data_IF_290228640737
#
_entry.id   IF_290228640737
#
_cell.length_a   1.000
_cell.length_b   1.000
_cell.length_c   1.000
_cell.angle_alpha   90.00
_cell.angle_beta   90.00
_cell.angle_gamma   90.00
#
_symmetry.space_group_name_H-M   'P 1'
#
loop_
_entity.id
_entity.type
_entity.pdbx_description
1 polymer ?
#
# COMPACT_ATOMS: atom_id res chain seq x y z
N UNK A 1 19.94 -1.11 -15.49
CA UNK A 1 19.70 -1.43 -13.95
C UNK A 1 20.51 -0.11 -13.51
N UNK A 2 20.27 0.79 -13.32
CA UNK A 2 20.85 1.69 -12.30
C UNK A 2 20.72 1.71 -11.11
N UNK A 3 22.11 1.40 -10.49
CA UNK A 3 22.40 1.15 -8.86
C UNK A 3 22.44 2.77 -8.25
N UNK A 4 21.19 2.74 -7.65
CA UNK A 4 21.19 3.80 -6.73
C UNK A 4 21.63 3.34 -5.55
N UNK A 5 22.98 4.41 -4.98
CA UNK A 5 23.66 4.46 -3.76
C UNK A 5 22.28 5.18 -2.72
N UNK A 6 21.89 3.72 -1.73
CA UNK A 6 21.37 4.05 -0.94
C UNK A 6 21.27 2.48 -0.03
N UNK A 7 22.09 2.35 0.80
CA UNK A 7 22.67 0.89 1.14
C UNK A 7 21.39 0.97 2.65
N UNK A 8 20.34 0.11 1.72
CA UNK A 8 19.32 -0.51 2.53
C UNK A 8 19.64 -1.76 2.57
N UNK A 9 20.37 -2.10 3.97
CA UNK A 9 20.73 -3.43 4.49
C UNK A 9 19.20 -4.24 5.00
N UNK A 10 19.21 -5.03 3.88
CA UNK A 10 18.00 -6.20 3.58
C UNK A 10 18.36 -6.93 4.84
N UNK A 11 17.36 -7.75 5.50
CA UNK A 11 17.38 -7.91 6.51
C UNK A 11 18.09 -9.59 5.77
N UNK A 12 18.54 -10.34 6.41
CA UNK A 12 18.95 -11.80 5.35
C UNK A 12 18.75 -12.71 6.66
N UNK A 13 18.38 -13.92 6.50
CA UNK A 13 18.32 -15.17 7.31
C UNK A 13 17.18 -15.32 7.86
N UNK A 14 16.16 -14.11 7.79
CA UNK A 14 14.82 -14.59 8.18
C UNK A 14 13.99 -14.96 8.21
N UNK A 15 13.29 -15.73 8.83
CA UNK A 15 11.51 -16.10 8.34
C UNK A 15 10.77 -15.25 8.62
N UNK A 16 9.83 -15.41 7.32
CA UNK A 16 9.35 -14.06 7.13
C UNK A 16 7.76 -14.00 6.73
N UNK A 17 6.76 -13.96 7.46
CA UNK A 17 5.24 -13.97 6.89
C UNK A 17 4.35 -12.88 6.04
N UNK A 18 4.17 -13.05 5.30
CA UNK A 18 3.71 -12.11 4.65
C UNK A 18 1.88 -12.28 4.24
N UNK A 19 1.15 -11.50 4.65
CA UNK A 19 -0.38 -11.82 3.78
C UNK A 19 -0.54 -10.90 2.80
N UNK A 20 -1.45 -11.05 1.97
CA UNK A 20 -2.01 -10.23 0.81
C UNK A 20 -1.02 -9.83 -0.25
N UNK A 21 0.09 -10.72 -0.28
CA UNK A 21 0.78 -11.14 -1.91
C UNK A 21 1.00 -11.47 -2.75
N UNK A 22 -0.58 -11.53 -3.01
CA UNK A 22 -1.50 -11.57 -4.74
C UNK A 22 -1.48 -10.18 -4.91
N UNK A 23 -1.71 -9.45 -4.30
CA UNK A 23 -2.21 -7.91 -4.41
C UNK A 23 -0.74 -6.93 -4.97
N UNK A 24 -1.50 -5.72 -4.95
CA UNK A 24 -0.28 -4.78 -5.50
C UNK A 24 0.56 -4.59 -4.45
N UNK A 25 0.49 -4.27 -3.13
CA UNK A 25 0.91 -4.00 -2.37
C UNK A 25 2.02 -4.65 -1.57
N UNK A 26 2.02 -5.93 -0.95
CA UNK A 26 2.74 -7.07 -0.47
C UNK A 26 3.68 -7.64 -1.79
N UNK A 27 3.16 -7.90 -2.81
CA UNK A 27 3.93 -8.68 -4.33
C UNK A 27 5.37 -7.89 -3.86
N UNK A 28 5.78 -6.81 -4.68
CA UNK A 28 7.06 -6.58 -4.40
C UNK A 28 7.82 -6.87 -3.70
N UNK A 29 7.23 -6.63 -1.70
CA UNK A 29 8.01 -6.56 -0.67
C UNK A 29 8.20 -8.35 -0.97
N UNK A 30 7.41 -9.35 -0.78
CA UNK A 30 7.40 -10.59 -0.74
C UNK A 30 8.59 -11.06 -1.55
N UNK A 31 8.50 -10.64 -3.23
CA UNK A 31 9.63 -11.02 -4.09
C UNK A 31 10.92 -10.29 -4.36
N UNK A 32 11.01 -9.43 -3.41
CA UNK A 32 12.46 -8.89 -3.39
C UNK A 32 12.99 -9.30 -2.17
N UNK A 33 12.05 -9.33 -0.72
CA UNK A 33 12.29 -10.08 0.32
C UNK A 33 12.96 -11.92 0.40
N UNK A 34 12.37 -12.74 -0.65
CA UNK A 34 13.14 -13.98 -0.99
C UNK A 34 14.54 -14.06 -1.67
N UNK A 35 15.26 -12.90 -2.27
CA UNK A 35 16.14 -13.38 -2.21
C UNK A 35 17.06 -13.95 -1.13
N UNK A 36 16.93 -13.50 0.14
CA UNK A 36 17.62 -13.39 1.69
C UNK A 36 16.93 -14.12 2.81
N UNK A 37 15.99 -14.54 2.21
CA UNK A 37 15.30 -14.99 3.57
C UNK A 37 13.86 -16.16 3.48
N UNK A 38 14.02 -16.49 3.89
CA UNK A 38 12.81 -17.64 4.18
C UNK A 38 10.91 -16.84 4.32
N UNK A 39 10.92 -16.53 2.99
CA UNK A 39 9.28 -16.09 2.82
C UNK A 39 8.35 -17.11 2.76
N UNK A 40 7.22 -16.93 3.21
CA UNK A 40 5.58 -17.55 3.75
C UNK A 40 5.04 -16.21 3.25
N UNK A 41 3.96 -16.83 2.27
CA UNK A 41 2.63 -15.77 1.82
C UNK A 41 1.80 -16.73 1.97
N UNK A 42 0.60 -15.89 3.25
CA UNK A 42 -0.42 -16.51 3.05
C UNK A 42 -1.53 -15.99 2.00
N UNK A 43 -2.73 -16.53 1.86
CA UNK A 43 -3.68 -16.01 0.91
C UNK A 43 -4.33 -16.81 0.03
N UNK A 44 -5.48 -16.84 -0.52
CA UNK A 44 -6.29 -17.41 -1.12
C UNK A 44 -5.85 -18.23 -2.13
N UNK A 45 -4.77 -17.71 -3.02
CA UNK A 45 -3.82 -18.37 -4.61
C UNK A 45 -5.29 -18.68 -5.56
N UNK A 46 -6.16 -17.75 -5.83
CA UNK A 46 -7.03 -18.09 -7.11
C UNK A 46 -6.56 -17.66 -8.22
N UNK A 47 -5.35 -17.32 -8.19
CA UNK A 47 -4.46 -17.90 -9.53
C UNK A 47 -2.93 -18.78 -9.03
N UNK A 48 -3.30 -19.81 -9.69
CA UNK A 48 -2.77 -20.92 -9.60
C UNK A 48 -1.57 -20.54 -10.19
N UNK A 49 -0.79 -19.91 -11.45
CA UNK A 49 -0.22 -19.22 -12.17
C UNK A 49 0.76 -18.40 -11.61
N UNK A 50 0.09 -17.30 -10.66
CA UNK A 50 0.85 -16.88 -9.34
C UNK A 50 1.91 -17.56 -8.76
N UNK A 51 0.49 -18.59 -8.09
CA UNK A 51 1.16 -19.35 -7.03
C UNK A 51 2.12 -20.11 -7.27
N UNK A 52 2.05 -20.62 -8.68
CA UNK A 52 3.41 -21.34 -8.93
C UNK A 52 5.23 -20.25 -9.19
N UNK A 53 4.67 -19.60 -10.10
CA UNK A 53 6.17 -18.21 -10.27
C UNK A 53 6.30 -18.07 -8.83
N UNK A 54 5.36 -17.87 -7.54
CA UNK A 54 6.06 -17.91 -6.21
C UNK A 54 6.63 -19.31 -5.64
N UNK A 55 6.32 -20.11 -6.08
CA UNK A 55 7.23 -20.93 -5.56
C UNK A 55 8.29 -21.55 -6.71
N UNK A 56 8.70 -20.96 -7.64
CA UNK A 56 9.28 -20.92 -8.40
C UNK A 56 10.95 -20.11 -8.21
N UNK A 57 9.93 -18.63 -7.02
CA UNK A 57 11.43 -17.72 -6.59
C UNK A 57 11.60 -18.38 -5.40
N UNK A 58 11.48 -19.63 -5.02
CA UNK A 58 11.65 -19.91 -3.25
C UNK A 58 10.51 -19.24 -2.11
N UNK A 59 9.50 -18.82 -2.87
CA UNK A 59 8.32 -17.82 -1.75
C UNK A 59 7.96 -19.44 -1.65
N UNK A 60 7.50 -19.52 0.02
CA UNK A 60 6.41 -20.62 0.51
C UNK A 60 5.18 -20.23 0.22
N UNK A 61 3.90 -21.20 -0.01
CA UNK A 61 2.33 -20.41 -0.34
C UNK A 61 1.95 -21.67 0.80
N UNK A 62 0.93 -20.86 1.35
CA UNK A 62 0.24 -21.16 2.59
C UNK A 62 -1.55 -20.97 1.97
N UNK A 63 -2.14 -21.17 1.76
CA UNK A 63 -3.65 -21.23 1.39
C UNK A 63 -4.10 -21.29 2.51
N UNK A 64 -4.86 -19.77 2.55
CA UNK A 64 -6.01 -19.12 3.93
C UNK A 64 -6.64 -18.07 3.45
N UNK A 65 -7.64 -18.34 3.88
CA UNK A 65 -9.09 -17.08 4.28
C UNK A 65 -9.14 -16.75 5.23
N UNK A 66 -8.87 -15.07 5.63
CA UNK A 66 -8.53 -14.61 6.43
C UNK A 66 -9.90 -14.46 7.28
N UNK A 67 -10.98 -15.08 6.53
CA UNK A 67 -12.50 -14.78 7.02
C UNK A 67 -12.93 -15.92 7.63
N UNK A 68 -12.24 -17.32 7.83
CA UNK A 68 -13.00 -18.48 8.51
C UNK A 68 -11.32 -19.13 9.00
N UNK A 69 -10.47 -19.64 7.97
CA UNK A 69 -9.47 -20.55 8.30
C UNK A 69 -8.40 -19.98 9.60
N UNK A 70 -8.14 -21.23 10.31
CA UNK A 70 -7.50 -21.10 11.63
C UNK A 70 -6.11 -21.45 10.80
N UNK A 71 -4.62 -20.68 11.74
CA UNK A 71 -3.51 -20.93 11.54
C UNK A 71 -2.62 -22.42 11.34
N UNK A 72 -3.76 -23.37 12.02
CA UNK A 72 -3.27 -24.88 12.41
C UNK A 72 -2.22 -25.48 11.34
N UNK A 73 -1.30 -26.07 12.07
CA UNK A 73 -0.14 -26.69 11.49
C UNK A 73 1.16 -25.23 10.31
N UNK A 74 0.35 -23.99 10.24
CA UNK A 74 1.14 -22.94 9.81
C UNK A 74 2.57 -23.00 10.91
N UNK A 75 3.53 -22.94 10.73
CA UNK A 75 4.87 -22.90 11.79
C UNK A 75 4.81 -21.25 12.65
N UNK A 76 5.40 -21.48 13.68
CA UNK A 76 5.22 -20.39 14.87
C UNK A 76 6.43 -19.49 14.85
N UNK A 77 7.43 -19.68 14.44
CA UNK A 77 8.93 -19.13 14.57
C UNK A 77 9.25 -18.05 13.38
N UNK A 78 8.62 -17.56 13.11
CA UNK A 78 7.67 -16.24 11.85
C UNK A 78 8.98 -15.37 12.99
N UNK A 79 9.71 -14.55 12.50
CA UNK A 79 10.98 -13.60 13.11
C UNK A 79 10.53 -12.40 12.70
N UNK A 80 10.00 -12.38 10.96
CA UNK A 80 8.83 -10.84 10.85
C UNK A 80 7.60 -11.61 10.22
N UNK A 81 6.41 -10.12 10.69
CA UNK A 81 5.26 -10.54 9.98
C UNK A 81 5.04 -9.26 9.11
N UNK A 82 4.47 -9.55 7.94
CA UNK A 82 3.82 -7.97 7.29
C UNK A 82 2.06 -8.37 6.84
N UNK A 83 1.49 -8.10 7.64
CA UNK A 83 0.03 -7.67 7.20
C UNK A 83 -0.14 -6.87 6.81
N UNK A 84 -1.13 -6.99 4.81
CA UNK A 84 -1.48 -5.92 4.22
C UNK A 84 -2.41 -7.52 3.34
N UNK A 85 -3.17 -8.23 3.90
CA UNK A 85 -3.99 -8.55 3.90
C UNK A 85 -5.62 -7.82 4.54
N UNK A 86 -6.42 -7.71 3.22
CA UNK A 86 -8.03 -6.66 3.62
C UNK A 86 -8.82 -7.63 3.05
N UNK A 87 -9.85 -7.59 3.84
CA UNK A 87 -11.58 -7.65 3.80
C UNK A 87 -12.15 -6.34 3.39
N UNK A 88 -12.57 -5.51 2.41
CA UNK A 88 -13.21 -4.59 1.68
C UNK A 88 -14.27 -4.32 2.76
N UNK A 89 -15.23 -5.34 2.75
CA UNK A 89 -16.46 -5.57 3.01
C UNK A 89 -18.03 -5.27 2.29
N UNK A 90 -17.20 -4.93 1.15
CA UNK A 90 -18.13 -5.00 -0.07
C UNK A 90 -19.88 -4.17 0.14
N UNK A 91 -19.87 -3.22 1.29
CA UNK A 91 -20.74 -2.59 1.88
C UNK A 91 -21.50 -3.17 3.33
N UNK A 92 -21.10 -4.08 3.73
CA UNK A 92 -20.88 -4.68 4.79
C UNK A 92 -20.60 -4.47 5.86
N UNK A 93 -20.68 -3.77 6.80
CA UNK A 93 -19.66 -3.18 8.21
C UNK A 93 -19.20 -4.19 8.87
N UNK A 94 -20.01 -4.92 8.97
CA UNK A 94 -19.98 -6.14 10.06
C UNK A 94 -18.81 -6.74 9.53
N UNK A 95 -19.12 -7.37 8.64
CA UNK A 95 -17.95 -8.03 7.77
C UNK A 95 -16.70 -7.78 7.95
N UNK A 96 -16.62 -6.06 7.07
CA UNK A 96 -15.37 -5.35 7.04
C UNK A 96 -14.81 -5.42 8.75
N UNK A 97 -15.45 -4.94 10.02
CA UNK A 97 -15.08 -4.90 11.02
C UNK A 97 -14.44 -6.42 11.61
N UNK A 98 -15.49 -7.20 11.89
CA UNK A 98 -15.12 -8.86 12.20
C UNK A 98 -14.25 -9.44 11.40
N UNK A 99 -14.23 -9.20 10.32
CA UNK A 99 -13.21 -10.51 9.27
C UNK A 99 -11.75 -9.95 9.64
N UNK A 100 -11.56 -8.63 9.50
CA UNK A 100 -10.49 -7.76 9.18
C UNK A 100 -9.45 -7.68 10.87
N UNK A 101 -10.61 -7.85 12.21
CA UNK A 101 -9.72 -7.55 13.16
C UNK A 101 -9.88 -8.92 13.66
N UNK A 102 -10.61 -10.23 13.62
CA UNK A 102 -10.17 -11.30 14.01
C UNK A 102 -9.06 -11.87 12.87
N UNK A 103 -9.06 -11.46 11.68
CA UNK A 103 -7.37 -12.08 11.48
C UNK A 103 -6.44 -11.46 11.96
N UNK A 104 -6.34 -10.35 12.22
CA UNK A 104 -5.00 -9.57 13.15
C UNK A 104 -4.72 -9.97 13.75
N UNK A 105 -5.85 -10.00 14.92
CA UNK A 105 -6.01 -10.91 16.01
C UNK A 105 -5.00 -12.51 16.44
N UNK A 106 -5.73 -13.46 15.42
CA UNK A 106 -5.25 -14.17 15.08
C UNK A 106 -3.39 -14.58 14.35
N UNK A 107 -3.22 -13.45 13.63
CA UNK A 107 -1.88 -13.59 13.25
C UNK A 107 -1.09 -13.24 14.33
N UNK A 108 -1.34 -11.98 15.06
CA UNK A 108 -0.75 -11.57 16.17
C UNK A 108 -0.82 -12.46 16.84
N UNK A 109 -1.54 -13.31 17.70
CA UNK A 109 -1.29 -14.66 18.80
C UNK A 109 -0.80 -15.81 18.12
N UNK A 110 -0.92 -15.71 17.02
CA UNK A 110 -0.33 -17.09 16.16
C UNK A 110 1.63 -16.69 15.81
N UNK A 111 1.89 -15.72 16.02
CA UNK A 111 3.14 -15.09 15.68
C UNK A 111 4.19 -13.93 17.13
N UNK A 112 3.33 -14.23 18.28
CA UNK A 112 3.34 -13.36 19.17
C UNK A 112 4.79 -13.48 19.76
N UNK A 113 5.87 -14.39 19.27
CA UNK A 113 7.34 -14.46 19.20
C UNK A 113 8.13 -13.83 18.45
N UNK A 114 7.49 -13.25 17.24
CA UNK A 114 7.99 -12.36 16.28
C UNK A 114 8.59 -11.08 16.80
N UNK A 115 10.04 -10.68 16.10
CA UNK A 115 10.61 -9.56 16.13
C UNK A 115 10.23 -7.97 16.01
N UNK A 116 9.12 -8.39 14.88
CA UNK A 116 8.14 -7.04 14.52
C UNK A 116 6.93 -7.52 13.51
N UNK A 117 5.81 -6.79 13.86
CA UNK A 117 4.80 -6.83 13.39
C UNK A 117 4.38 -5.52 12.77
N UNK A 118 4.43 -5.87 11.06
CA UNK A 118 3.65 -4.29 10.04
C UNK A 118 2.32 -4.95 9.71
N UNK A 119 1.62 -3.50 10.25
CA UNK A 119 -0.07 -4.11 10.08
C UNK A 119 -0.25 -2.85 8.92
N UNK A 120 -0.26 -3.39 7.70
CA UNK A 120 -0.53 -2.06 6.83
C UNK A 120 -2.25 -1.49 6.70
N UNK A 121 -2.27 0.08 7.00
CA UNK A 121 -3.66 0.44 7.76
C UNK A 121 -3.92 1.51 6.61
N UNK A 122 -4.76 2.45 6.44
CA UNK A 122 -5.10 3.46 5.21
C UNK A 122 -4.73 4.85 5.93
N UNK A 123 -5.22 5.12 4.19
CA UNK A 123 -4.89 7.03 5.19
C UNK A 123 -6.56 7.43 4.91
N UNK A 124 -7.47 6.26 4.60
CA UNK A 124 -8.71 6.91 5.26
C UNK A 124 -9.09 6.53 6.45
N UNK A 125 -8.25 6.11 7.50
CA UNK A 125 -9.00 6.05 8.94
C UNK A 125 -9.01 8.01 9.27
N UNK A 126 -8.67 9.06 8.46
CA UNK A 126 -8.02 10.17 9.27
C UNK A 126 -9.76 10.70 8.84
N UNK A 127 -10.00 11.64 10.15
CA UNK A 127 -11.31 12.43 10.22
C UNK A 127 -11.11 13.47 8.31
N UNK A 128 -12.37 14.05 7.77
CA UNK A 128 -11.97 14.78 6.79
C UNK A 128 -11.28 16.37 7.53
N UNK A 129 -10.40 16.73 6.67
CA UNK A 129 -10.05 18.23 6.86
C UNK A 129 -10.49 19.02 5.63
N UNK A 130 -9.42 20.12 5.36
CA UNK A 130 -9.33 21.29 3.88
C UNK A 130 -8.28 19.78 3.20
N UNK A 131 -9.20 20.28 2.00
CA UNK A 131 -8.45 19.63 1.09
C UNK A 131 -6.98 19.59 0.48
N UNK A 132 -5.97 20.42 0.68
CA UNK A 132 -5.07 20.73 0.99
C UNK A 132 -4.09 20.33 2.75
N UNK A 133 -4.71 19.81 3.64
CA UNK A 133 -4.17 19.88 4.49
C UNK A 133 -3.37 18.54 4.30
N UNK A 134 -2.40 18.72 5.16
CA UNK A 134 -1.18 17.42 4.78
C UNK A 134 -1.14 16.55 6.18
N UNK A 135 -2.11 15.45 6.42
CA UNK A 135 -2.50 15.07 7.58
C UNK A 135 -1.47 14.57 8.24
N UNK A 136 -1.28 14.96 9.76
CA UNK A 136 0.04 13.75 10.90
C UNK A 136 -0.79 13.17 11.24
N UNK A 137 0.49 11.77 11.66
CA UNK A 137 -0.25 10.84 12.66
C UNK A 137 -1.31 11.67 14.00
N UNK A 138 -0.87 12.42 14.42
CA UNK A 138 -1.67 13.15 15.51
C UNK A 138 -2.92 13.22 15.23
N UNK A 139 -3.38 13.81 14.05
CA UNK A 139 -4.73 13.75 13.50
C UNK A 139 -5.95 13.38 13.67
N UNK A 140 -6.87 14.14 13.87
CA UNK A 140 -8.79 13.26 14.28
C UNK A 140 -8.77 12.11 13.25
N UNK A 141 -9.07 10.84 14.09
CA UNK A 141 -9.77 10.12 13.12
C UNK A 141 -11.09 9.65 13.07
N UNK A 142 -11.78 9.51 12.28
CA UNK A 142 -13.11 9.35 11.66
C UNK A 142 -12.90 9.02 10.48
N UNK A 143 -14.34 8.93 9.98
CA UNK A 143 -14.48 8.16 8.47
C UNK A 143 -15.40 8.72 7.63
N UNK A 144 -14.99 9.37 6.75
CA UNK A 144 -16.01 10.11 5.78
C UNK A 144 -16.19 9.44 4.28
N UNK A 145 -15.95 8.24 4.04
CA UNK A 145 -16.18 7.71 2.23
C UNK A 145 -17.17 7.19 2.17
N UNK A 146 -17.43 8.22 1.01
CA UNK A 146 -18.94 7.66 0.13
C UNK A 146 -18.60 6.57 -0.53
N UNK A 147 -17.44 6.31 -1.15
CA UNK A 147 -17.41 5.29 -2.29
C UNK A 147 -17.22 4.06 -2.09
N UNK A 148 -16.47 3.97 -0.39
CA UNK A 148 -16.26 2.50 0.02
C UNK A 148 -16.09 2.66 1.57
N UNK A 149 -17.51 2.95 2.20
CA UNK A 149 -18.02 3.25 3.71
C UNK A 149 -17.10 2.17 4.64
N UNK A 150 -17.65 1.00 4.32
CA UNK A 150 -17.25 0.16 4.88
C UNK A 150 -15.76 -0.26 5.36
N UNK A 151 -14.74 -0.28 4.62
CA UNK A 151 -13.55 -0.55 4.59
C UNK A 151 -12.54 0.68 5.02
N UNK A 152 -12.76 2.04 5.63
CA UNK A 152 -12.17 2.66 6.45
C UNK A 152 -12.61 2.58 7.93
N UNK A 153 -13.90 2.37 8.37
CA UNK A 153 -14.46 1.56 9.42
C UNK A 153 -13.90 -0.19 10.05
N UNK A 154 -13.77 -0.89 9.02
CA UNK A 154 -12.97 -2.05 9.20
C UNK A 154 -11.51 -2.35 9.42
N UNK A 155 -10.99 -1.00 9.11
CA UNK A 155 -9.16 -0.42 9.11
C UNK A 155 -8.89 -0.05 10.31
N UNK A 156 -10.32 0.83 10.78
CA UNK A 156 -9.88 1.95 12.12
C UNK A 156 -10.37 0.49 13.20
N UNK A 157 -11.35 -0.17 13.15
CA UNK A 157 -11.40 -0.73 14.40
C UNK A 157 -10.29 -1.62 13.93
N UNK A 158 -9.73 -2.20 13.17
CA UNK A 158 -8.12 -3.01 12.83
C UNK A 158 -7.33 -2.44 13.70
N UNK A 159 -7.44 -1.48 13.52
CA UNK A 159 -6.08 -0.28 14.39
C UNK A 159 -6.16 -0.63 15.29
N UNK A 160 -7.41 -0.16 16.38
CA UNK A 160 -7.36 -0.32 18.04
C UNK A 160 -7.15 -1.99 18.37
N UNK A 161 -7.43 -2.98 17.33
CA UNK A 161 -7.31 -4.45 17.79
C UNK A 161 -5.88 -4.04 18.03
N UNK A 162 -5.14 -3.48 16.89
CA UNK A 162 -3.42 -4.91 17.05
C UNK A 162 -3.06 -3.41 17.74
N UNK A 163 -3.37 -2.44 18.18
CA UNK A 163 -3.16 -1.65 19.28
C UNK A 163 -2.61 -2.47 21.19
N UNK A 164 -3.89 -2.86 21.06
CA UNK A 164 -4.20 -3.80 22.53
C UNK A 164 -3.59 -4.82 22.29
N UNK A 165 -3.23 -5.63 21.34
CA UNK A 165 -2.83 -6.43 21.00
C UNK A 165 -1.03 -6.55 21.54
N UNK A 166 -0.85 -5.42 20.57
CA UNK A 166 1.16 -5.10 20.29
C UNK A 166 1.08 -5.07 22.66
N UNK A 167 0.34 -4.34 23.35
CA UNK A 167 0.68 -4.46 24.59
C UNK A 167 0.58 -5.71 25.34
N UNK A 168 -0.44 -6.30 24.50
CA UNK A 168 -1.04 -7.07 25.73
C UNK A 168 0.06 -8.67 25.18
N UNK A 169 0.80 -8.74 24.23
CA UNK A 169 1.09 -9.57 23.68
C UNK A 169 3.02 -8.90 24.21
N UNK A 170 3.25 -8.27 24.19
CA UNK A 170 4.75 -7.66 24.28
C UNK A 170 5.28 -8.03 22.62
N UNK A 171 4.48 -7.85 21.53
CA UNK A 171 4.84 -7.73 20.69
C UNK A 171 5.33 -6.52 19.57
N UNK A 172 5.71 -6.26 19.72
CA UNK A 172 6.63 -4.88 19.03
C UNK A 172 5.99 -4.72 17.38
N UNK A 173 5.32 -3.82 17.51
CA UNK A 173 4.12 -3.61 16.17
C UNK A 173 4.47 -2.13 16.00
N UNK A 174 4.44 -2.15 14.26
CA UNK A 174 4.21 -0.55 13.30
C UNK A 174 2.87 -0.46 12.60
N UNK A 175 2.11 0.00 12.72
CA UNK A 175 0.88 0.20 12.29
C UNK A 175 1.10 1.60 10.89
N UNK A 176 1.07 0.79 9.67
CA UNK A 176 1.70 2.29 8.79
C UNK A 176 -0.14 2.20 8.00
N UNK A 177 0.10 3.56 7.54
CA UNK A 177 -0.97 4.33 7.35
C UNK A 177 -1.07 4.17 5.75
N UNK A 178 -1.05 3.44 4.99
CA UNK A 178 -0.58 3.34 3.72
C UNK A 178 -1.57 4.30 3.02
N UNK A 179 -0.43 5.65 2.23
CA UNK A 179 -1.23 6.45 1.13
C UNK A 179 -1.96 5.71 -0.02
N UNK A 180 -1.92 6.49 -1.23
CA UNK A 180 -1.80 6.07 -2.85
C UNK A 180 -0.86 4.93 -3.48
N UNK A 181 -1.02 3.93 -3.00
CA UNK A 181 0.36 2.91 -3.73
C UNK A 181 -0.14 2.63 -5.04
N UNK A 182 0.83 2.71 -5.92
CA UNK A 182 0.87 2.08 -7.36
C UNK A 182 2.06 1.74 -7.47
N UNK A 183 2.08 0.54 -8.73
CA UNK A 183 3.30 -0.58 -9.08
C UNK A 183 2.75 -1.07 -10.13
N UNK A 184 4.02 -2.20 -10.86
CA UNK A 184 3.79 -3.08 -11.78
C UNK A 184 2.39 -4.01 -11.11
N UNK A 185 2.13 -4.56 -9.88
CA UNK A 185 1.52 -5.83 -10.13
C UNK A 185 -0.21 -5.32 -9.49
N UNK A 186 -0.77 -6.61 -9.87
CA UNK A 186 -2.18 -6.20 -9.24
C UNK A 186 -3.41 -5.02 -10.32
N UNK A 187 -3.92 -4.21 -9.33
CA UNK A 187 -4.72 -3.18 -10.74
C UNK A 187 -3.74 -1.84 -10.47
N UNK A 188 -2.37 -2.11 -10.09
CA UNK A 188 -1.63 -1.02 -10.70
C UNK A 188 -2.04 0.07 -9.70
N UNK A 189 -2.95 0.31 -9.04
CA UNK A 189 -3.00 2.03 -8.21
C UNK A 189 -4.07 2.65 -8.99
N UNK A 190 -4.23 3.74 -8.55
CA UNK A 190 -5.05 4.64 -8.92
C UNK A 190 -5.07 5.33 -10.41
N UNK A 191 -3.36 5.49 -10.91
CA UNK A 191 -2.99 5.89 -12.19
C UNK A 191 -3.42 4.74 -13.23
N UNK A 192 -3.42 3.48 -12.97
CA UNK A 192 -3.82 2.67 -13.80
C UNK A 192 -5.46 2.47 -13.81
N UNK A 193 -6.22 2.47 -12.35
CA UNK A 193 -7.72 2.99 -12.43
C UNK A 193 -8.19 3.62 -13.24
N UNK A 194 -7.60 4.82 -13.28
CA UNK A 194 -7.93 6.04 -13.77
C UNK A 194 -7.66 6.05 -15.32
N UNK A 195 -6.71 5.92 -15.31
CA UNK A 195 -6.55 5.69 -16.96
C UNK A 195 -7.64 4.68 -18.15
N UNK A 196 -7.67 3.91 -17.23
CA UNK A 196 -8.57 2.58 -17.64
C UNK A 196 -10.33 3.05 -17.79
N UNK A 197 -10.16 3.94 -17.08
CA UNK A 197 -11.38 5.00 -17.44
C UNK A 197 -11.33 6.18 -17.84
N UNK A 198 -10.48 7.17 -18.75
CA UNK A 198 -10.19 7.93 -19.29
C UNK A 198 -10.01 7.00 -21.09
N UNK A 199 -9.87 5.62 -21.06
CA UNK A 199 -10.11 4.67 -22.25
C UNK A 199 -11.35 4.16 -22.67
N UNK A 200 -12.01 4.80 -21.29
CA UNK A 200 -13.63 3.99 -22.03
C UNK A 200 -14.27 5.92 -22.39
N UNK A 201 -13.60 6.83 -21.85
CA UNK A 201 -14.00 7.70 -22.15
C UNK A 201 -15.03 8.15 -21.05
N UNK A 202 -15.04 7.59 -19.58
CA UNK A 202 -15.67 8.29 -18.83
C UNK A 202 -14.85 9.00 -17.84
N UNK A 203 -15.56 10.53 -17.59
CA UNK A 203 -15.11 11.25 -16.76
C UNK A 203 -14.28 10.79 -15.48
N UNK A 204 -13.13 11.75 -14.62
CA UNK A 204 -12.97 10.97 -13.29
C UNK A 204 -13.75 12.24 -12.72
N UNK A 205 -14.27 11.72 -11.49
CA UNK A 205 -15.19 12.22 -10.42
C UNK A 205 -14.33 13.22 -9.41
N UNK A 206 -14.01 14.50 -9.84
CA UNK A 206 -13.69 15.01 -8.42
C UNK A 206 -14.35 16.17 -7.59
N UNK A 207 -13.91 16.73 -6.58
CA UNK A 207 -14.92 17.85 -5.92
C UNK A 207 -15.69 18.74 -7.11
N UNK A 208 -16.59 19.40 -6.47
CA UNK A 208 -17.07 20.47 -7.52
C UNK A 208 -16.12 21.71 -7.03
N UNK A 209 -15.61 21.89 -5.66
CA UNK A 209 -14.37 22.74 -5.81
C UNK A 209 -13.32 22.50 -5.62
N UNK A 210 -12.02 22.88 -6.49
CA UNK A 210 -10.93 21.91 -5.93
C UNK A 210 -10.25 20.83 -6.43
N UNK A 211 -9.27 20.57 -6.22
CA UNK A 211 -8.66 18.97 -6.29
C UNK A 211 -8.67 18.08 -4.92
N UNK A 212 -8.65 16.74 -4.77
CA UNK A 212 -8.19 16.29 -3.71
C UNK A 212 -6.33 15.82 -3.69
N UNK A 213 -5.80 15.86 -2.47
CA UNK A 213 -4.28 15.80 -2.68
C UNK A 213 -3.76 14.32 -2.39
N UNK A 214 -2.76 13.64 -2.53
CA UNK A 214 -2.31 12.38 -2.27
C UNK A 214 -1.14 12.34 -1.89
N UNK A 215 -0.26 11.58 -1.32
CA UNK A 215 1.59 11.55 -1.31
C UNK A 215 1.07 10.15 -1.68
N UNK A 216 1.34 9.77 -2.94
CA UNK A 216 1.67 8.57 -3.78
C UNK A 216 2.92 7.80 -3.60
N UNK A 217 2.90 6.84 -3.26
CA UNK A 217 4.18 5.53 -3.00
C UNK A 217 4.19 4.60 -4.06
N UNK A 218 5.13 4.59 -4.92
CA UNK A 218 5.89 3.61 -5.52
C UNK A 218 5.72 1.67 -5.01
N UNK A 219 5.71 0.71 -4.92
CA UNK A 219 5.71 -0.37 -4.57
C UNK A 219 7.32 -0.73 -4.62
N UNK A 220 8.00 -0.31 -5.15
CA UNK A 220 9.14 -0.58 -4.70
C UNK A 220 9.90 -0.15 -3.51
N UNK A 221 9.12 1.16 -3.70
CA UNK A 221 9.72 2.34 -2.27
C UNK A 221 8.83 1.56 -1.30
N UNK A 222 8.04 1.16 -1.33
CA UNK A 222 7.45 0.04 0.24
C UNK A 222 8.30 -0.69 0.31
N UNK A 223 8.09 -1.78 -0.54
CA UNK A 223 9.42 -2.57 -0.42
C UNK A 223 10.71 -2.28 0.10
N UNK A 224 11.45 -0.99 -0.09
CA UNK A 224 12.54 -0.64 0.30
C UNK A 224 12.48 0.26 1.98
N UNK A 225 11.18 0.54 2.26
CA UNK A 225 11.00 0.68 3.83
C UNK A 225 10.53 -0.46 4.77
N UNK A 226 9.90 -1.14 4.22
CA UNK A 226 9.21 -2.40 5.40
C UNK A 226 10.29 -2.82 6.01
N UNK A 227 11.77 -3.24 5.57
CA UNK A 227 12.88 -3.79 6.93
C UNK A 227 13.11 -2.35 7.52
N UNK A 228 13.03 -1.53 7.79
CA UNK A 228 12.55 -0.07 8.66
C UNK A 228 11.42 0.34 9.41
N UNK A 229 10.30 0.30 8.95
CA UNK A 229 9.55 -0.09 9.41
C UNK A 229 9.34 -0.76 10.55
N UNK A 230 9.83 -2.27 10.19
CA UNK A 230 9.94 -3.42 11.54
C UNK A 230 11.24 -2.84 12.50
N UNK A 231 12.18 -2.48 11.61
CA UNK A 231 13.18 -1.46 12.90
C UNK A 231 12.27 -0.75 14.02
N UNK A 232 11.02 0.23 13.50
CA UNK A 232 10.68 1.42 13.96
C UNK A 232 9.52 0.72 14.92
N UNK A 233 9.23 -0.78 14.87
CA UNK A 233 8.28 -1.08 15.85
C UNK A 233 8.41 -1.52 17.10
N UNK A 234 7.46 -0.70 18.05
CA UNK A 234 7.14 -1.21 19.39
C UNK A 234 5.86 -1.78 20.28
N UNK A 235 6.25 -1.73 21.22
CA UNK A 235 5.04 -2.13 22.33
C UNK A 235 4.98 -0.78 23.34
N UNK A 236 3.95 0.43 23.45
CA UNK A 236 2.65 0.74 22.60
C UNK A 236 3.02 0.27 20.88
N UNK A 237 2.28 0.29 19.84
CA UNK A 237 2.44 0.55 18.39
C UNK A 237 2.77 1.82 18.03
N UNK A 238 4.16 1.96 16.98
CA UNK A 238 4.31 3.11 16.32
C UNK A 238 3.54 3.13 15.39
N UNK A 239 3.13 4.28 14.75
CA UNK A 239 1.72 4.22 14.03
C UNK A 239 2.79 5.72 12.89
N UNK A 240 2.97 5.67 11.93
CA UNK A 240 3.31 6.18 10.44
C UNK A 240 2.66 6.04 9.35
N UNK A 241 2.76 7.11 8.91
CA UNK A 241 1.46 7.63 7.86
C UNK A 241 2.85 7.71 6.46
N UNK A 242 2.21 6.42 5.81
CA UNK A 242 3.27 5.58 4.71
C UNK A 242 2.63 6.62 3.42
N UNK A 243 3.47 7.20 3.06
CA UNK A 243 3.30 8.01 1.46
C UNK A 243 4.20 8.38 0.85
N UNK A 244 4.78 8.57 -0.29
CA UNK A 244 5.82 9.02 -1.10
C UNK A 244 6.13 10.30 -0.54
N UNK A 245 7.16 11.53 -1.13
CA UNK A 245 7.55 12.49 -0.43
C UNK A 245 7.01 13.26 -1.38
N UNK A 246 6.20 13.07 -2.41
CA UNK A 246 5.54 14.43 -2.51
C UNK A 246 3.53 14.57 -2.64
N UNK A 247 3.63 16.09 -2.52
CA UNK A 247 2.10 15.71 -2.49
C UNK A 247 1.21 15.85 -3.86
N UNK A 248 0.71 15.43 -4.32
CA UNK A 248 0.29 15.47 -6.01
C UNK A 248 -1.24 15.42 -5.48
N UNK A 249 -1.93 17.05 -6.54
CA UNK A 249 -3.35 16.87 -6.67
C UNK A 249 -3.70 15.63 -7.98
N UNK A 250 -4.95 15.59 -7.92
CA UNK A 250 -5.61 13.94 -9.00
C UNK A 250 -5.78 14.84 -9.89
N UNK A 251 -6.11 16.07 -10.12
CA UNK A 251 -5.76 16.36 -11.52
C UNK A 251 -4.80 16.44 -11.98
N UNK A 252 -3.93 17.07 -11.44
CA UNK A 252 -2.58 17.12 -12.00
C UNK A 252 -2.02 16.22 -12.62
N UNK A 253 -2.38 14.84 -11.35
CA UNK A 253 -1.51 12.82 -11.40
C UNK A 253 -2.46 12.99 -13.45
N UNK A 254 -3.39 13.15 -13.62
CA UNK A 254 -4.03 12.51 -14.46
C UNK A 254 -4.06 13.37 -15.46
N UNK A 255 -3.53 14.92 -15.23
CA UNK A 255 -3.33 15.71 -16.36
C UNK A 255 -1.54 15.39 -17.40
N UNK A 256 -0.95 14.27 -16.14
CA UNK A 256 0.61 14.01 -16.14
C UNK A 256 0.03 12.61 -17.39
N UNK A 257 -0.70 11.91 -16.83
CA UNK A 257 -1.18 10.41 -17.33
C UNK A 257 -1.58 11.09 -18.84
N UNK A 258 -2.31 11.80 -19.00
CA UNK A 258 -3.18 12.55 -20.64
C UNK A 258 -1.62 12.77 -21.41
N UNK A 259 -0.73 13.22 -20.93
CA UNK A 259 0.21 14.05 -21.58
C UNK A 259 1.27 12.95 -21.84
N UNK A 260 1.60 11.76 -21.21
CA UNK A 260 2.30 10.68 -21.45
C UNK A 260 1.13 9.96 -22.47
N UNK A 261 0.26 9.92 -22.40
CA UNK A 261 -0.03 8.13 -23.19
C UNK A 261 -0.97 9.32 -24.65
N UNK A 262 -1.28 10.39 -24.68
CA UNK A 262 -2.14 11.12 -25.63
C UNK A 262 -3.33 11.11 -25.49
N UNK A 263 -3.85 10.26 -24.56
CA UNK A 263 -5.40 9.93 -24.46
C UNK A 263 -6.30 11.01 -23.05
N UNK A 264 -7.06 11.87 -24.05
CA UNK A 264 -7.79 13.22 -23.34
C UNK A 264 -7.99 12.37 -21.54
N UNK A 265 -8.30 13.87 -20.68
CA UNK A 265 -8.65 13.16 -19.81
C UNK A 265 -9.96 14.46 -19.25
N UNK A 266 -10.73 14.00 -19.18
CA UNK A 266 -12.01 15.16 -18.50
C UNK A 266 -12.20 14.45 -17.11
N UNK A 267 -12.72 15.85 -16.42
CA UNK A 267 -12.97 15.83 -15.08
C UNK A 267 -14.41 16.17 -14.72
N UNK A 268 -15.70 15.35 -14.20
CA UNK A 268 -17.19 16.02 -13.57
C UNK A 268 -16.47 16.43 -12.43
N UNK A 269 -17.80 17.07 -11.57
CA UNK A 269 -17.62 17.64 -10.32
C UNK A 269 -18.40 16.47 -9.45
N UNK A 270 -18.62 15.86 -8.86
CA UNK A 270 -19.20 14.95 -8.07
C UNK A 270 -19.26 15.28 -6.65
N UNK A 271 -19.77 14.98 -5.36
CA UNK A 271 -19.85 14.56 -4.25
C UNK A 271 -19.67 13.31 -3.88
N UNK A 272 -19.54 12.17 -4.57
CA UNK A 272 -18.92 10.64 -4.45
C UNK A 272 -17.89 10.44 -5.53
N UNK A 273 -16.43 11.15 -4.67
CA UNK A 273 -15.08 10.89 -5.13
C UNK A 273 -14.31 9.84 -4.33
N UNK A 274 -13.20 9.35 -5.69
CA UNK A 274 -12.32 8.45 -4.47
C UNK A 274 -11.66 9.48 -3.69
N UNK A 275 -11.98 9.90 -2.43
CA UNK A 275 -11.06 10.69 -1.55
C UNK A 275 -10.07 10.05 -1.18
N UNK A 276 -9.06 10.90 -1.52
CA UNK A 276 -7.48 10.64 -1.15
C UNK A 276 -7.26 11.97 -0.61
N UNK A 277 -6.09 11.67 0.30
CA UNK A 277 -5.53 12.90 1.41
C UNK A 277 -4.12 12.97 1.46
N UNK A 278 -3.64 14.46 1.33
CA UNK A 278 -1.91 14.39 1.56
C UNK A 278 -1.65 13.73 2.73
N UNK A 279 0.04 13.54 2.95
CA UNK A 279 0.78 13.67 4.21
C UNK A 279 1.33 14.60 4.51
N UNK A 280 1.67 14.40 5.80
CA UNK A 280 2.96 15.36 6.54
C UNK A 280 4.12 13.65 6.63
N UNK A 281 5.04 13.67 6.03
CA UNK A 281 5.96 12.54 5.51
C UNK A 281 6.98 12.69 6.45
N UNK A 282 7.12 14.08 7.50
CA UNK A 282 8.58 13.88 8.01
C UNK A 282 8.98 12.93 9.29
N UNK A 283 7.62 12.38 9.85
CA UNK A 283 7.77 11.11 10.56
C UNK A 283 8.65 9.84 9.84
N UNK A 284 7.61 9.48 8.69
CA UNK A 284 7.80 8.25 7.69
C UNK A 284 9.88 8.32 7.20
N UNK A 285 10.12 9.90 6.92
CA UNK A 285 11.39 10.24 6.40
C UNK A 285 12.43 10.06 7.38
N UNK A 286 12.43 10.16 8.44
CA UNK A 286 12.98 9.94 9.78
C UNK A 286 13.19 8.55 9.61
N UNK A 287 11.95 7.75 9.51
CA UNK A 287 12.33 6.28 9.55
C UNK A 287 13.00 5.63 8.60
N UNK A 288 12.05 6.00 7.23
CA UNK A 288 12.68 5.37 5.94
C UNK A 288 13.87 5.62 5.26
N UNK A 289 13.58 7.06 5.34
CA UNK A 289 14.80 7.80 4.74
C UNK A 289 13.38 8.16 3.38
N UNK A 290 14.33 8.90 2.72
CA UNK A 290 13.33 9.39 1.02
C UNK A 290 12.95 8.32 -0.10
N UNK A 291 11.67 8.51 -0.73
CA UNK A 291 11.72 7.82 -2.03
C UNK A 291 12.53 7.55 -2.79
N UNK A 292 12.75 6.68 -3.48
CA UNK A 292 13.80 6.62 -4.59
C UNK A 292 12.91 6.70 -5.95
N UNK A 293 12.19 6.41 -5.95
CA UNK A 293 11.03 6.84 -7.40
C UNK A 293 10.12 8.32 -6.91
N UNK A 294 10.28 9.43 -8.15
CA UNK A 294 9.51 10.58 -8.46
C UNK A 294 8.19 9.97 -8.65
N UNK A 295 6.98 10.67 -8.47
CA UNK A 295 5.68 10.40 -9.18
C UNK A 295 5.69 10.10 -10.25
N UNK A 296 6.10 10.70 -11.22
CA UNK A 296 6.21 11.18 -12.31
C UNK A 296 6.77 9.54 -13.13
N UNK A 297 8.18 9.33 -12.38
CA UNK A 297 8.62 8.20 -12.89
C UNK A 297 8.19 6.58 -12.94
N UNK A 298 7.53 7.10 -12.09
CA UNK A 298 7.20 5.78 -11.51
C UNK A 298 5.28 5.66 -11.71
N UNK A 299 4.99 6.78 -12.32
CA UNK A 299 3.26 6.67 -13.08
C UNK A 299 3.78 5.84 -14.42
N UNK A 300 4.75 6.30 -15.16
CA UNK A 300 5.43 6.32 -16.20
C UNK A 300 5.52 4.81 -16.56
N UNK A 301 6.47 4.12 -15.53
CA UNK A 301 6.94 2.65 -15.46
C UNK A 301 5.83 1.67 -15.36
N UNK A 302 4.53 2.64 -14.23
CA UNK A 302 3.26 1.51 -14.30
C UNK A 302 2.25 1.49 -15.55
N UNK A 303 2.52 2.70 -16.52
CA UNK A 303 1.49 2.70 -17.12
C UNK A 303 2.50 1.72 -18.48
N UNK A 304 3.24 1.76 -18.32
CA UNK A 304 4.48 1.27 -19.65
C UNK A 304 4.02 -0.46 -18.69
N UNK A 305 3.91 -0.86 -17.71
CA UNK A 305 3.76 -2.23 -17.38
C UNK A 305 2.51 -2.95 -17.48
N UNK A 306 1.41 -1.80 -17.36
CA UNK A 306 0.21 -2.11 -17.89
C UNK A 306 -0.59 -2.02 -18.62
N UNK A 307 0.23 -1.07 -19.79
CA UNK A 307 -0.41 -0.73 -21.39
C UNK A 307 1.12 -0.62 -22.20
N UNK A 308 1.63 -1.76 -22.44
CA UNK A 308 2.86 -1.54 -23.55
C UNK A 308 2.56 -0.91 -24.92
N UNK A 309 3.51 0.04 -24.93
CA UNK A 309 3.43 1.16 -26.37
C UNK A 309 2.19 2.39 -26.27
N UNK A 310 2.34 2.48 -24.86
CA UNK A 310 0.98 3.61 -24.99
C UNK A 310 1.35 4.76 -24.42
N UNK A 311 3.13 4.47 -23.96
CA UNK A 311 3.47 5.88 -22.90
C UNK A 311 4.43 6.51 -24.56
N UNK A 312 4.32 7.45 -25.06
CA UNK A 312 4.75 8.22 -25.96
C UNK A 312 6.41 8.51 -25.30
N UNK A 313 7.20 8.10 -26.08
CA UNK A 313 8.57 8.61 -26.19
C UNK A 313 9.07 9.87 -25.59
N UNK A 314 9.53 10.26 -24.07
CA UNK A 314 9.92 11.55 -24.15
C UNK A 314 10.44 12.59 -25.39
N UNK A 315 9.57 13.57 -25.95
CA UNK A 315 10.15 14.25 -26.50
C UNK A 315 11.48 14.40 -26.69
N UNK A 316 12.48 14.44 -27.88
CA UNK A 316 13.92 14.51 -27.67
C UNK A 316 14.16 15.79 -26.65
N UNK A 317 14.68 16.36 -25.98
CA UNK A 317 15.28 17.86 -25.70
C UNK A 317 16.22 17.84 -26.75
N UNK A 318 15.46 18.59 -27.98
CA UNK A 318 16.31 19.49 -29.26
C UNK A 318 17.48 20.54 -28.20
N UNK A 319 18.43 20.06 -28.58
CA UNK A 319 19.82 20.36 -28.00
C UNK A 319 20.09 21.77 -28.69
N UNK A 320 19.15 22.82 -28.42
CA UNK A 320 20.17 24.08 -28.94
C UNK A 320 21.36 24.20 -28.94
N UNK A 321 22.17 23.90 -29.62
CA UNK A 321 23.34 24.81 -29.82
C UNK A 321 23.66 25.72 -30.03
N UNK A 322 24.24 26.43 -29.24
CA UNK A 322 24.50 28.04 -29.34
C UNK A 322 25.25 28.59 -30.77
#
# INVERSE_FOLDING_TARGET
>A
MTEHPHDTTWPAGKKILITGATGLVARTVAETLAAHNEVWCLGRFRDPALEHRFRQRGIRTWRWDMAGDELHGLPRDFTHVLHAAVERGDGDFEDAVAVNSVAAGRLMTHCRAAEAFLYVSTSAVYAPQAPDHRHTESDPLGTASAWLPAYPVGKLATEGAVRALAVALGLPTTIARLNVAYGPHGHGGLPVIYFRQMLAGEPIAVPPAGQHYCSPIHTDDIARHVPRLWAAAAAPATVVNWGGDETVGVRDLMSHVSRLTGVPVDFAPSDVTRAVIAYDTTRRRGITGDCAWSWREGVRQVLDAHFPGTVQAAPEERSVQP
#
